data_IF_887176270275
#
_entry.id   IF_887176270275
#
_cell.length_a   1.000
_cell.length_b   1.000
_cell.length_c   1.000
_cell.angle_alpha   90.00
_cell.angle_beta   90.00
_cell.angle_gamma   90.00
#
_symmetry.space_group_name_H-M   'P 1'
#
loop_
_entity.id
_entity.type
_entity.pdbx_description
1 polymer ?
#
# COMPACT_ATOMS: atom_id res chain seq x y z
N UNK A 1 -13.13 3.26 -3.72
CA UNK A 1 -11.88 3.25 -4.37
C UNK A 1 -10.95 3.79 -3.45
N UNK A 2 -11.47 3.53 -2.11
CA UNK A 2 -10.31 4.28 -0.94
C UNK A 2 -9.39 3.27 -0.59
N UNK A 3 -9.18 2.02 -0.84
CA UNK A 3 -8.41 0.51 -0.95
C UNK A 3 -7.29 0.80 -1.87
N UNK A 4 -7.37 1.37 -2.64
CA UNK A 4 -6.40 1.46 -3.92
C UNK A 4 -5.46 2.83 -4.17
N UNK A 5 -5.41 3.40 -2.84
CA UNK A 5 -4.38 4.23 -2.74
C UNK A 5 -4.07 4.42 -1.33
N UNK A 6 -3.06 3.50 -0.64
CA UNK A 6 -2.07 3.97 0.73
C UNK A 6 -1.42 4.17 0.44
N UNK A 7 -1.55 5.99 -0.40
CA UNK A 7 -0.62 6.94 0.09
C UNK A 7 -1.11 7.91 1.32
N UNK A 8 -0.26 7.30 2.35
CA UNK A 8 -0.72 8.07 3.65
C UNK A 8 -0.83 9.28 3.62
N UNK A 9 -2.40 9.79 3.84
CA UNK A 9 -3.00 11.02 3.66
C UNK A 9 -2.12 11.87 4.75
N UNK A 10 -1.57 11.27 5.73
CA UNK A 10 -0.06 12.58 6.13
C UNK A 10 1.02 13.01 5.29
N UNK A 11 1.37 11.70 4.51
CA UNK A 11 2.03 12.68 3.28
C UNK A 11 1.74 13.79 2.46
N UNK A 12 0.12 13.88 1.94
CA UNK A 12 0.00 14.39 1.38
C UNK A 12 -0.56 15.60 2.00
N UNK A 13 -1.06 15.56 3.23
CA UNK A 13 -1.33 16.98 3.76
C UNK A 13 -0.46 17.24 4.60
N UNK A 14 0.89 16.79 4.86
CA UNK A 14 2.13 17.27 5.35
C UNK A 14 2.80 18.31 4.22
N UNK A 15 2.71 18.00 2.83
CA UNK A 15 2.85 18.82 1.78
C UNK A 15 2.23 20.29 1.60
N UNK A 16 0.90 20.08 1.77
CA UNK A 16 -0.34 20.70 1.30
C UNK A 16 -0.66 21.71 2.39
N UNK A 17 -0.63 21.20 3.10
CA UNK A 17 -0.92 22.25 4.36
C UNK A 17 0.40 22.28 5.48
N UNK A 18 0.39 23.63 5.79
CA UNK A 18 1.49 24.26 6.64
C UNK A 18 1.44 23.99 7.96
N UNK A 19 1.80 22.33 8.23
CA UNK A 19 2.09 21.70 9.36
C UNK A 19 3.07 22.74 10.00
N UNK A 20 2.78 23.49 11.53
CA UNK A 20 3.75 24.00 12.70
C UNK A 20 4.43 23.03 12.73
N UNK A 21 5.36 23.23 13.74
CA UNK A 21 5.61 22.19 14.14
C UNK A 21 4.94 22.06 15.72
N UNK A 22 3.85 22.63 15.81
CA UNK A 22 2.81 22.29 16.96
C UNK A 22 1.43 21.47 16.21
N UNK A 23 1.80 21.19 15.34
CA UNK A 23 0.49 20.56 14.60
C UNK A 23 0.48 18.92 14.64
N UNK A 24 0.09 17.81 14.97
CA UNK A 24 -0.19 16.42 14.78
C UNK A 24 -1.14 16.13 14.14
N UNK A 25 -0.84 15.69 13.17
CA UNK A 25 -1.63 15.00 11.84
C UNK A 25 -1.68 13.72 12.21
N UNK A 26 -3.46 12.70 12.83
CA UNK A 26 -3.70 11.38 13.50
C UNK A 26 -4.57 11.29 12.43
N UNK A 27 -4.11 9.93 12.18
CA UNK A 27 -5.81 9.25 11.36
C UNK A 27 -6.79 8.90 12.65
N UNK A 28 -8.10 8.36 12.00
CA UNK A 28 -8.88 8.52 12.78
C UNK A 28 -8.94 7.26 13.98
N UNK A 29 -8.37 5.95 13.18
CA UNK A 29 -8.08 4.42 14.02
C UNK A 29 -6.86 5.25 15.45
N UNK A 30 -5.53 6.06 14.93
CA UNK A 30 -4.91 6.28 15.95
C UNK A 30 -5.40 7.46 16.74
N UNK A 31 -6.75 8.00 16.74
CA UNK A 31 -7.02 8.99 17.51
C UNK A 31 -8.10 8.18 18.61
N UNK A 32 -8.36 6.94 17.90
CA UNK A 32 -9.14 5.97 18.95
C UNK A 32 -8.30 5.09 19.64
N UNK A 33 -6.86 4.80 19.36
CA UNK A 33 -6.19 4.08 19.97
C UNK A 33 -5.39 4.89 21.28
N UNK A 34 -5.54 6.38 21.10
CA UNK A 34 -5.03 6.85 21.80
C UNK A 34 -5.86 7.43 22.89
N UNK A 35 -7.23 7.57 22.48
CA UNK A 35 -8.32 7.40 23.26
C UNK A 35 -8.75 6.34 24.31
N UNK A 36 -8.53 4.90 24.00
CA UNK A 36 -8.08 3.59 24.74
C UNK A 36 -7.45 3.44 25.43
N UNK A 37 -6.23 3.74 24.98
CA UNK A 37 -4.91 4.14 26.33
C UNK A 37 -4.86 4.59 27.24
N UNK A 38 -5.22 6.18 27.05
CA UNK A 38 -5.34 7.22 28.49
C UNK A 38 -6.60 7.42 28.80
N UNK A 39 -7.99 6.64 28.08
CA UNK A 39 -9.13 6.88 28.71
C UNK A 39 -9.20 5.58 29.45
N UNK A 40 -9.02 4.52 29.08
CA UNK A 40 -9.72 3.15 28.82
C UNK A 40 -8.50 2.38 29.52
N UNK A 41 -7.30 2.80 29.79
CA UNK A 41 -5.82 2.14 29.92
C UNK A 41 -5.97 0.98 29.84
N UNK A 42 -5.79 1.12 28.26
CA UNK A 42 -5.99 -0.29 27.36
C UNK A 42 -4.97 -0.14 26.49
N UNK A 43 -3.82 -1.14 26.17
CA UNK A 43 -3.16 -0.63 25.59
C UNK A 43 -3.60 -1.22 23.98
N UNK A 44 -2.76 -1.42 22.76
CA UNK A 44 -3.55 -1.90 21.82
C UNK A 44 -2.28 -3.58 21.42
N UNK A 45 -3.33 -3.88 21.91
CA UNK A 45 -3.17 -5.92 21.44
C UNK A 45 -3.25 -6.14 20.34
N UNK A 46 -4.42 -5.59 19.44
CA UNK A 46 -4.49 -6.21 17.94
C UNK A 46 -4.76 -5.08 17.25
N UNK A 47 -4.80 -5.49 15.86
CA UNK A 47 -5.12 -4.43 14.93
C UNK A 47 -6.05 -5.37 14.06
N UNK A 48 -7.00 -4.58 13.24
CA UNK A 48 -7.93 -4.32 12.32
C UNK A 48 -6.78 -4.68 11.26
N UNK A 49 -7.17 -5.70 10.26
CA UNK A 49 -6.83 -6.23 9.28
C UNK A 49 -7.49 -6.46 8.05
N UNK A 50 -7.62 -5.79 7.00
CA UNK A 50 -8.60 -6.23 5.59
C UNK A 50 -7.03 -7.36 4.62
N UNK A 51 -8.16 -8.67 4.63
CA UNK A 51 -7.62 -9.66 3.69
C UNK A 51 -8.55 -9.58 2.54
N UNK A 52 -7.65 -9.40 1.40
CA UNK A 52 -8.68 -9.03 -0.23
C UNK A 52 -8.17 -9.81 -0.67
N UNK A 53 -8.46 -9.62 -2.42
CA UNK A 53 -7.67 -10.17 -3.23
C UNK A 53 -8.69 -10.71 -4.56
N UNK A 54 -7.98 -11.19 -5.64
CA UNK A 54 -8.43 -11.66 -6.51
C UNK A 54 -8.74 -13.09 -6.34
N UNK A 55 -7.46 -13.38 -5.53
CA UNK A 55 -7.20 -15.00 -5.27
C UNK A 55 -8.56 -15.57 -3.80
N UNK A 56 -9.05 -14.69 -3.08
CA UNK A 56 -9.84 -14.82 -2.30
C UNK A 56 -11.14 -14.85 -2.49
N UNK A 57 -11.97 -15.99 -2.00
CA UNK A 57 -13.29 -16.47 -2.13
C UNK A 57 -14.05 -14.88 -1.81
N UNK A 58 -13.90 -15.10 -0.67
CA UNK A 58 -14.67 -13.45 0.63
C UNK A 58 -13.90 -12.47 0.84
N UNK A 59 -13.68 -11.17 0.91
CA UNK A 59 -12.90 -10.46 1.12
C UNK A 59 -13.62 -10.14 3.25
N UNK A 60 -12.27 -10.21 3.96
CA UNK A 60 -12.54 -10.21 5.45
C UNK A 60 -11.64 -8.73 6.42
N UNK A 61 -12.42 -8.55 7.02
CA UNK A 61 -11.50 -7.44 7.77
C UNK A 61 -11.84 -8.53 9.43
N UNK A 62 -10.62 -8.90 9.77
CA UNK A 62 -10.05 -9.27 11.00
C UNK A 62 -9.69 -8.65 12.12
N UNK A 63 -10.16 -9.00 12.99
CA UNK A 63 -9.52 -8.38 14.28
C UNK A 63 -8.25 -9.34 14.98
N UNK A 64 -6.93 -9.16 14.86
CA UNK A 64 -6.05 -9.96 14.51
C UNK A 64 -5.25 -9.70 16.01
N UNK A 65 -4.56 -9.99 16.74
CA UNK A 65 -3.56 -9.63 18.28
C UNK A 65 -2.01 -9.62 17.46
N UNK A 66 -1.56 -8.52 17.57
CA UNK A 66 0.23 -8.27 17.38
C UNK A 66 0.40 -9.59 18.06
N UNK A 67 2.14 -10.03 16.83
CA UNK A 67 2.63 -11.29 16.94
C UNK A 67 2.35 -12.39 16.38
N UNK A 68 1.15 -12.34 15.83
CA UNK A 68 0.35 -13.68 15.23
C UNK A 68 0.70 -13.77 14.03
N UNK A 69 1.36 -14.77 13.61
CA UNK A 69 2.09 -15.27 12.12
C UNK A 69 0.60 -15.41 11.14
N UNK A 70 0.83 -14.34 10.43
CA UNK A 70 -0.12 -14.41 8.68
C UNK A 70 -0.85 -15.95 8.34
N UNK A 71 -0.14 -16.86 8.15
CA UNK A 71 -0.43 -17.81 8.22
C UNK A 71 -1.81 -19.19 9.09
N UNK A 72 -1.56 -18.77 10.39
CA UNK A 72 -2.79 -18.66 11.16
C UNK A 72 -3.82 -18.00 11.16
N UNK A 73 -3.51 -16.90 10.55
CA UNK A 73 -5.19 -16.11 10.57
C UNK A 73 -5.74 -16.62 9.00
N UNK A 74 -4.85 -16.70 8.03
CA UNK A 74 -5.16 -16.97 6.66
C UNK A 74 -5.81 -18.42 7.01
N UNK A 75 -5.26 -19.49 7.73
CA UNK A 75 -5.50 -20.79 7.75
C UNK A 75 -7.58 -21.07 8.43
N UNK A 76 -7.24 -19.63 9.39
CA UNK A 76 -8.46 -19.87 10.43
C UNK A 76 -9.26 -19.22 9.96
N UNK A 77 -9.22 -17.94 8.53
CA UNK A 77 -10.13 -17.48 8.54
C UNK A 77 -10.91 -17.87 6.89
N UNK A 78 -9.98 -17.66 6.00
CA UNK A 78 -9.54 -17.23 4.62
C UNK A 78 -10.19 -18.87 3.60
N UNK A 79 -10.63 -18.40 2.60
CA UNK A 79 -10.80 -19.56 1.43
C UNK A 79 -10.42 -19.26 0.16
N UNK A 80 -9.61 -20.11 -0.39
CA UNK A 80 -9.29 -18.97 -2.07
C UNK A 80 -9.77 -19.77 -2.84
N UNK A 81 -9.66 -19.16 -4.20
CA UNK A 81 -10.49 -19.57 -5.10
C UNK A 81 -8.67 -20.31 -6.41
N UNK A 82 -7.71 -19.87 -5.89
CA UNK A 82 -6.66 -20.34 -6.71
C UNK A 82 -5.46 -20.23 -5.70
N UNK A 83 -4.78 -21.60 -5.60
CA UNK A 83 -3.58 -22.33 -5.00
C UNK A 83 -2.29 -21.13 -5.00
N UNK A 84 -2.36 -20.72 -6.59
CA UNK A 84 -1.35 -19.93 -7.16
C UNK A 84 -1.47 -18.26 -6.93
N UNK A 85 -0.85 -18.04 -5.63
CA UNK A 85 -1.21 -16.58 -5.09
C UNK A 85 0.05 -15.93 -4.73
N UNK A 86 0.04 -14.80 -5.10
CA UNK A 86 1.45 -14.07 -3.93
C UNK A 86 0.80 -12.99 -3.17
N UNK A 87 1.29 -12.93 -1.79
CA UNK A 87 0.75 -11.98 -0.87
C UNK A 87 2.08 -10.85 -0.63
N UNK A 88 0.76 -9.43 -0.99
CA UNK A 88 0.98 -8.24 -0.93
C UNK A 88 0.52 -7.33 0.50
N UNK A 89 1.45 -6.92 1.12
CA UNK A 89 0.99 -6.34 2.36
C UNK A 89 1.66 -4.92 1.98
N UNK A 90 0.36 -4.26 2.99
CA UNK A 90 -0.20 -2.84 3.04
C UNK A 90 -0.26 -2.00 1.46
N UNK A 91 -0.57 -2.78 0.37
CA UNK A 91 -1.51 -2.28 -0.67
C UNK A 91 -0.41 -2.45 -2.22
N UNK A 92 -0.90 -2.78 -3.37
CA UNK A 92 -0.94 -2.75 -4.42
C UNK A 92 0.16 -1.84 -5.11
N UNK A 93 0.54 -1.09 -4.43
CA UNK A 93 1.25 0.13 -5.40
C UNK A 93 2.85 0.33 -4.70
N UNK A 94 3.28 0.07 -3.48
CA UNK A 94 3.87 0.09 -2.74
C UNK A 94 4.16 -1.03 -1.75
N UNK A 95 3.38 -2.39 -2.09
CA UNK A 95 3.32 -3.21 -0.87
C UNK A 95 4.57 -4.29 -1.10
N UNK A 96 5.10 -4.92 -0.32
CA UNK A 96 6.05 -5.75 -0.20
C UNK A 96 5.77 -7.43 -0.68
N UNK A 97 5.60 -7.63 -1.68
CA UNK A 97 5.87 -9.20 -2.12
C UNK A 97 6.46 -10.24 -1.08
N UNK A 98 5.90 -10.78 -0.13
CA UNK A 98 6.25 -11.68 0.42
C UNK A 98 5.34 -13.25 1.02
N UNK A 99 6.25 -14.15 1.52
CA UNK A 99 6.14 -15.23 1.62
C UNK A 99 4.88 -15.27 2.84
N UNK A 100 3.61 -15.47 2.98
CA UNK A 100 3.01 -15.98 3.97
C UNK A 100 3.66 -16.47 5.36
N UNK A 101 4.59 -17.10 5.14
CA UNK A 101 5.15 -17.85 6.51
C UNK A 101 5.43 -16.89 7.35
N UNK A 102 6.44 -16.10 6.55
CA UNK A 102 7.34 -15.10 6.77
C UNK A 102 6.88 -13.83 7.21
N UNK A 103 5.21 -13.25 7.26
CA UNK A 103 4.96 -12.46 7.78
C UNK A 103 4.07 -12.85 9.38
N UNK A 104 4.35 -11.49 10.42
CA UNK A 104 3.96 -11.64 11.10
C UNK A 104 2.92 -10.59 11.27
N UNK A 105 2.25 -10.24 12.45
CA UNK A 105 1.16 -9.11 12.16
C UNK A 105 1.88 -8.06 13.28
N UNK A 106 2.28 -7.33 12.50
CA UNK A 106 2.51 -5.79 13.30
C UNK A 106 1.28 -4.81 13.26
N UNK A 107 1.48 -3.86 14.16
CA UNK A 107 0.79 -2.48 13.88
C UNK A 107 1.00 -1.71 12.98
N UNK A 108 1.84 -1.90 11.97
CA UNK A 108 1.39 -1.11 10.46
C UNK A 108 0.79 -2.10 9.23
N UNK A 109 0.53 -3.37 9.58
CA UNK A 109 -0.50 -4.03 8.68
C UNK A 109 -1.51 -3.69 8.89
N UNK A 110 -2.15 -2.85 7.61
CA UNK A 110 -3.54 -2.58 7.02
C UNK A 110 -4.50 -3.56 6.58
N UNK A 111 -3.57 -3.97 5.19
CA UNK A 111 -4.33 -4.68 4.49
C UNK A 111 -3.58 -6.09 4.18
N UNK A 112 -4.04 -6.79 3.78
CA UNK A 112 -2.90 -8.06 3.00
C UNK A 112 -4.05 -8.62 1.51
N UNK A 113 -3.30 -8.24 0.11
CA UNK A 113 -3.84 -8.65 -0.82
C UNK A 113 -3.09 -10.21 -1.37
N UNK A 114 -3.83 -10.86 -1.45
CA UNK A 114 -3.50 -11.94 -2.37
C UNK A 114 -4.54 -12.23 -4.05
N UNK A 115 -3.45 -11.88 -4.30
CA UNK A 115 -3.22 -11.82 -6.13
C UNK A 115 -2.92 -13.28 -6.74
N UNK A 116 -3.65 -13.18 -7.56
CA UNK A 116 -3.40 -14.65 -7.96
C UNK A 116 -2.39 -13.99 -9.19
N UNK A 117 -1.51 -14.91 -9.24
CA UNK A 117 0.20 -14.40 -10.26
C UNK A 117 -0.29 -14.46 -11.17
N UNK A 118 0.04 -13.04 -11.91
CA UNK A 118 0.34 -13.27 -13.09
C UNK A 118 1.67 -12.72 -13.88
N UNK A 119 2.25 -13.47 -14.65
CA UNK A 119 2.84 -12.74 -15.47
C UNK A 119 2.88 -12.15 -16.25
N UNK A 120 3.76 -10.70 -15.89
CA UNK A 120 3.47 -9.47 -16.74
C UNK A 120 4.94 -9.15 -17.33
N UNK A 121 5.07 -9.37 -18.79
CA UNK A 121 6.60 -8.84 -19.17
C UNK A 121 6.57 -7.03 -18.99
N UNK A 122 7.36 -6.52 -19.12
CA UNK A 122 7.80 -5.23 -19.57
C UNK A 122 8.16 -4.92 -21.11
N UNK A 123 7.69 -4.26 -21.84
CA UNK A 123 7.26 -3.91 -22.99
C UNK A 123 7.83 -2.38 -23.48
N UNK A 124 8.11 -2.05 -24.25
CA UNK A 124 8.55 -0.81 -24.57
C UNK A 124 7.34 0.36 -24.62
N UNK A 125 7.90 1.27 -23.77
CA UNK A 125 6.95 2.46 -23.80
C UNK A 125 5.81 3.10 -25.03
N UNK A 126 4.81 3.15 -24.85
CA UNK A 126 4.11 3.60 -25.84
C UNK A 126 3.38 4.89 -25.99
N UNK A 127 4.47 5.83 -25.28
CA UNK A 127 4.17 7.09 -25.15
C UNK A 127 2.76 7.65 -25.03
N UNK A 128 1.88 6.54 -24.61
CA UNK A 128 0.67 7.11 -23.97
C UNK A 128 0.26 8.37 -22.71
N UNK A 129 1.40 8.84 -22.35
CA UNK A 129 1.18 9.75 -21.07
C UNK A 129 0.38 9.82 -20.05
N UNK A 130 -0.23 8.33 -19.67
CA UNK A 130 -1.25 7.87 -18.56
C UNK A 130 -0.62 8.24 -17.16
N UNK A 131 1.12 7.89 -17.30
CA UNK A 131 1.94 8.10 -16.05
C UNK A 131 1.90 9.46 -15.52
N UNK A 132 1.81 10.38 -16.78
CA UNK A 132 2.08 11.96 -16.15
C UNK A 132 0.34 12.18 -15.68
N UNK A 133 -0.26 12.04 -16.53
CA UNK A 133 -1.89 12.47 -15.66
C UNK A 133 -2.31 11.75 -14.45
N UNK A 134 -1.67 10.24 -13.82
CA UNK A 134 -2.01 9.79 -12.58
C UNK A 134 -1.36 10.57 -11.54
N UNK A 135 -0.21 11.25 -11.79
CA UNK A 135 0.68 11.72 -10.96
C UNK A 135 0.29 13.04 -10.15
N UNK A 136 0.09 12.61 -8.50
CA UNK A 136 -0.35 13.97 -8.01
C UNK A 136 0.20 14.65 -7.82
N UNK A 137 1.33 14.74 -7.82
CA UNK A 137 2.08 15.77 -7.48
C UNK A 137 2.65 16.73 -8.82
N UNK A 138 2.57 16.04 -10.17
CA UNK A 138 2.59 16.14 -11.14
C UNK A 138 3.91 16.59 -11.93
N UNK A 139 4.90 15.39 -11.18
CA UNK A 139 6.27 14.41 -11.13
C UNK A 139 6.92 14.62 -13.03
N UNK A 140 5.79 14.38 -13.59
CA UNK A 140 5.83 13.87 -15.17
C UNK A 140 7.13 12.48 -15.24
N UNK A 141 6.33 11.41 -14.54
CA UNK A 141 6.95 10.43 -14.33
C UNK A 141 7.44 9.96 -16.22
N UNK A 142 6.95 10.06 -16.71
CA UNK A 142 7.74 9.52 -18.44
C UNK A 142 8.59 10.26 -18.84
N UNK A 143 9.15 11.80 -18.21
CA UNK A 143 10.52 12.23 -18.47
C UNK A 143 11.64 12.12 -17.88
N UNK A 144 10.96 11.68 -16.38
CA UNK A 144 12.01 10.60 -15.75
C UNK A 144 12.68 9.43 -15.85
N UNK A 145 11.33 8.53 -16.62
CA UNK A 145 12.16 7.84 -17.58
C UNK A 145 12.92 8.13 -18.57
N UNK A 146 12.62 8.64 -19.68
CA UNK A 146 13.60 9.16 -20.85
C UNK A 146 14.99 9.70 -20.14
N UNK A 147 14.71 10.70 -18.84
CA UNK A 147 16.08 10.98 -19.04
C UNK A 147 16.93 10.24 -17.86
N UNK A 148 16.50 8.90 -17.38
CA UNK A 148 17.36 8.02 -16.60
C UNK A 148 17.22 8.76 -14.83
N UNK A 149 16.43 9.08 -14.61
CA UNK A 149 16.00 9.19 -13.11
C UNK A 149 16.69 11.02 -12.63
N UNK A 150 16.96 11.54 -13.97
CA UNK A 150 17.43 13.56 -13.51
C UNK A 150 16.04 14.27 -13.21
N UNK A 151 15.31 13.94 -12.97
CA UNK A 151 13.90 15.27 -12.80
C UNK A 151 13.20 15.10 -11.81
N UNK A 152 13.33 13.81 -11.12
CA UNK A 152 11.79 13.87 -10.39
C UNK A 152 11.90 13.74 -8.76
N UNK A 153 13.36 14.05 -8.42
CA UNK A 153 13.78 13.29 -6.80
C UNK A 153 13.26 14.27 -5.59
N UNK A 154 13.15 15.36 -5.52
CA UNK A 154 12.27 15.63 -4.35
C UNK A 154 10.94 16.55 -4.61
N UNK A 155 10.24 15.70 -5.80
CA UNK A 155 8.65 16.46 -5.31
C UNK A 155 7.56 14.81 -5.12
N UNK A 156 8.33 13.87 -5.77
CA UNK A 156 7.98 12.42 -6.28
C UNK A 156 7.79 11.81 -4.55
N UNK A 157 6.46 11.22 -4.31
CA UNK A 157 5.72 10.60 -3.14
C UNK A 157 6.51 9.21 -3.45
N UNK A 158 6.80 8.75 -4.18
CA UNK A 158 7.24 7.31 -4.72
C UNK A 158 5.83 6.51 -4.33
N UNK A 159 4.82 6.85 -4.74
CA UNK A 159 3.67 6.79 -4.45
C UNK A 159 3.08 5.06 -5.63
N UNK A 160 3.85 4.46 -6.20
CA UNK A 160 3.81 3.79 -7.22
C UNK A 160 2.88 3.77 -8.25
N UNK A 161 1.69 4.75 -8.64
CA UNK A 161 0.84 4.90 -9.30
C UNK A 161 1.19 4.83 -10.69
N UNK A 162 2.39 5.80 -11.05
CA UNK A 162 2.68 5.76 -12.63
C UNK A 162 3.32 4.46 -12.95
N UNK A 163 3.88 3.46 -11.99
CA UNK A 163 4.06 2.63 -12.42
C UNK A 163 2.64 1.24 -12.69
N UNK A 164 1.94 1.81 -11.72
CA UNK A 164 0.68 0.46 -12.04
C UNK A 164 -0.10 1.30 -12.79
N UNK A 165 -0.37 1.91 -13.88
CA UNK A 165 -1.29 2.67 -14.51
C UNK A 165 -0.52 2.07 -15.79
N UNK A 166 0.39 1.73 -15.82
CA UNK A 166 1.51 2.14 -17.34
C UNK A 166 0.98 0.12 -17.81
N UNK A 167 0.83 0.33 -19.28
CA UNK A 167 -0.13 -0.57 -20.00
C UNK A 167 1.26 -1.27 -20.28
N UNK A 168 2.44 -0.62 -20.84
CA UNK A 168 3.63 -1.44 -21.02
C UNK A 168 4.44 -2.14 -19.74
N UNK A 169 3.83 -2.00 -18.65
CA UNK A 169 4.75 -2.64 -17.14
C UNK A 169 5.62 -1.90 -16.34
N UNK A 170 5.96 -0.76 -17.01
CA UNK A 170 7.75 -0.19 -17.29
C UNK A 170 7.36 0.02 -15.53
N UNK A 171 8.33 -0.51 -14.64
CA UNK A 171 8.40 -0.53 -13.26
C UNK A 171 9.00 1.30 -12.77
N UNK A 172 7.98 2.20 -13.54
CA UNK A 172 9.06 3.83 -13.33
C UNK A 172 9.31 4.14 -12.46
N UNK A 173 9.07 3.57 -11.05
CA UNK A 173 9.33 3.75 -9.64
C UNK A 173 10.86 3.77 -9.89
N UNK A 174 11.72 2.79 -10.64
CA UNK A 174 12.98 3.04 -10.41
C UNK A 174 13.95 4.13 -11.37
N UNK A 175 12.87 4.59 -11.96
CA UNK A 175 13.31 5.67 -13.40
C UNK A 175 13.50 7.15 -12.05
N UNK A 176 12.76 7.57 -10.72
CA UNK A 176 12.33 8.47 -10.18
C UNK A 176 13.17 8.86 -8.69
#
# INVERSE_FOLDING_TARGET
LPDVYPIEEKEILGRYLPVNDEAVVLSSEEVFDLYREIVKERRKDAVLITLTGDAVTTPKVVRVKIGTPLQEVVEATMNFKSQDYQVIVNGLLKGVESNISDIIITEDIRVVYFMVKKVTHESACIHCGKCNEVCPVRCKPYLAYLSQGKRCDEQCLECGLCSFICPSHIPLYKYI
#
